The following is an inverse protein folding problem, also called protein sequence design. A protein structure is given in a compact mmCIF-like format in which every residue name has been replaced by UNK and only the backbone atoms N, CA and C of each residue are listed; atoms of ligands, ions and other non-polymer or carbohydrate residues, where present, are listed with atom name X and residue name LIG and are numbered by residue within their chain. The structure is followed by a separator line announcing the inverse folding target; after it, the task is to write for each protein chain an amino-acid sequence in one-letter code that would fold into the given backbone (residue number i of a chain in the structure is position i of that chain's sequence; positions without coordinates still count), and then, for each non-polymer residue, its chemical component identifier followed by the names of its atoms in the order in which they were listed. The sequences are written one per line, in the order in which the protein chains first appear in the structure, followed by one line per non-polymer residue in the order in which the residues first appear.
data_IF_647638376450
#
_entry.id   IF_647638376450
#
_cell.length_a   1.000
_cell.length_b   1.000
_cell.length_c   1.000
_cell.angle_alpha   90.00
_cell.angle_beta   90.00
_cell.angle_gamma   90.00
#
_symmetry.space_group_name_H-M   'P 1'
#
loop_
_entity.id
_entity.type
_entity.pdbx_description
1 polymer ?
#
# COMPACT_ATOMS: atom_id res chain seq x y z
N UNK A 1 18.80 -22.64 10.93
CA UNK A 1 17.28 -22.52 10.43
C UNK A 1 16.38 -21.35 11.33
N UNK A 2 16.93 -20.62 12.42
CA UNK A 2 16.30 -20.41 13.45
C UNK A 2 15.76 -18.84 12.71
N UNK A 3 16.55 -18.30 11.62
CA UNK A 3 16.37 -16.64 11.51
C UNK A 3 15.39 -16.56 10.69
N UNK A 4 15.37 -17.97 9.44
CA UNK A 4 13.85 -17.80 8.56
C UNK A 4 12.56 -18.09 9.32
N UNK A 5 12.23 -18.41 10.42
CA UNK A 5 11.14 -18.84 11.27
C UNK A 5 10.70 -17.34 12.00
N UNK A 6 11.92 -16.33 12.68
CA UNK A 6 11.04 -14.78 12.43
C UNK A 6 10.62 -14.45 11.41
N UNK A 7 11.44 -14.45 10.24
CA UNK A 7 11.37 -13.39 9.22
C UNK A 7 10.47 -14.15 8.12
N UNK A 8 9.24 -14.88 8.44
CA UNK A 8 7.77 -15.25 6.96
C UNK A 8 7.16 -14.67 7.44
N UNK A 9 6.67 -13.49 7.88
CA UNK A 9 6.09 -12.23 8.00
C UNK A 9 7.01 -10.82 7.13
N UNK A 10 8.06 -11.26 7.47
CA UNK A 10 9.09 -9.62 6.81
C UNK A 10 8.76 -10.15 4.93
N UNK A 11 7.64 -9.67 4.65
CA UNK A 11 7.18 -9.65 3.29
C UNK A 11 8.89 -8.99 2.36
N UNK A 12 9.19 -9.60 1.32
CA UNK A 12 9.97 -9.03 0.83
C UNK A 12 8.81 -8.04 -0.20
N UNK A 13 9.04 -6.38 0.42
CA UNK A 13 8.78 -5.29 0.15
C UNK A 13 9.28 -4.85 -0.45
N UNK A 14 9.44 -4.27 -1.45
CA UNK A 14 10.45 -3.45 -2.33
C UNK A 14 9.98 -2.19 -1.19
N UNK A 15 11.08 -1.80 -0.32
CA UNK A 15 11.54 -0.70 -0.17
C UNK A 15 12.06 -0.14 -1.04
N UNK A 16 12.54 -0.10 -2.03
CA UNK A 16 13.48 0.31 -2.41
C UNK A 16 13.04 0.33 -4.66
N UNK A 17 13.53 1.46 -4.92
CA UNK A 17 13.22 1.83 -6.23
C UNK A 17 14.21 2.66 -7.29
N UNK A 18 13.82 1.91 -8.09
CA UNK A 18 15.46 2.42 -8.85
C UNK A 18 14.49 3.65 -10.19
N UNK A 19 15.25 4.98 -10.53
CA UNK A 19 14.95 5.89 -10.68
C UNK A 19 16.19 6.25 -11.50
N UNK A 20 15.79 6.24 -13.32
CA UNK A 20 16.71 6.55 -14.65
C UNK A 20 16.73 7.68 -14.71
N UNK A 21 17.81 8.50 -15.48
CA UNK A 21 18.31 9.68 -15.37
C UNK A 21 18.64 9.15 -17.35
N UNK A 22 18.36 10.60 -17.62
CA UNK A 22 18.85 10.63 -19.19
C UNK A 22 20.50 11.14 -19.43
N UNK A 23 21.01 11.57 -18.16
CA UNK A 23 22.71 12.04 -17.80
C UNK A 23 22.87 11.83 -16.72
N UNK A 24 24.44 12.49 -16.40
CA UNK A 24 25.11 12.37 -15.07
C UNK A 24 25.14 13.59 -15.12
N UNK A 25 25.34 14.78 -15.94
CA UNK A 25 24.59 16.25 -15.54
C UNK A 25 23.32 16.06 -14.60
N UNK A 26 22.51 15.68 -15.11
CA UNK A 26 21.08 15.68 -14.51
C UNK A 26 20.83 15.12 -13.31
N UNK A 27 21.75 13.94 -12.95
CA UNK A 27 22.64 13.01 -11.67
C UNK A 27 23.11 14.54 -10.88
N UNK A 28 23.80 15.16 -11.18
CA UNK A 28 24.60 16.11 -10.29
C UNK A 28 23.81 17.39 -9.82
N UNK A 29 23.11 17.52 -11.02
CA UNK A 29 21.85 18.61 -10.84
C UNK A 29 20.89 18.33 -9.38
N UNK A 30 20.71 16.81 -9.49
CA UNK A 30 20.07 16.74 -8.18
C UNK A 30 20.42 16.40 -6.78
N UNK A 31 21.90 15.77 -6.97
CA UNK A 31 22.60 16.38 -5.93
C UNK A 31 22.82 17.62 -5.67
N UNK A 32 23.09 18.64 -6.43
CA UNK A 32 23.83 19.93 -6.18
C UNK A 32 24.70 19.88 -5.43
N UNK A 33 24.82 21.67 -5.45
CA UNK A 33 26.27 21.81 -4.21
C UNK A 33 26.52 21.40 -3.05
N UNK A 34 27.90 20.88 -2.63
CA UNK A 34 27.53 20.04 -1.16
C UNK A 34 26.09 19.19 -1.13
N UNK A 35 25.70 18.79 -1.48
CA UNK A 35 24.32 17.63 -1.41
C UNK A 35 23.07 18.71 -1.07
N UNK A 36 23.19 19.85 -1.46
CA UNK A 36 21.90 20.76 -0.71
C UNK A 36 20.52 20.40 -1.43
N UNK A 37 20.68 19.51 -2.60
CA UNK A 37 19.18 19.40 -3.46
C UNK A 37 18.75 18.36 -2.97
N UNK A 38 19.97 16.86 -3.23
CA UNK A 38 19.61 15.83 -2.22
C UNK A 38 18.66 15.48 -1.38
N UNK A 39 19.46 16.65 0.35
CA UNK A 39 19.05 17.00 1.76
C UNK A 39 17.40 17.57 1.46
N UNK A 40 17.27 18.44 1.16
CA UNK A 40 15.79 18.94 0.18
C UNK A 40 15.16 18.17 -0.02
N UNK A 41 15.34 17.38 -0.85
CA UNK A 41 14.26 16.18 -1.37
C UNK A 41 14.38 15.41 -0.45
N UNK A 42 15.09 14.98 0.25
CA UNK A 42 15.02 13.83 1.77
C UNK A 42 13.91 14.29 2.49
N UNK A 43 14.38 15.51 3.04
CA UNK A 43 13.57 16.09 4.19
C UNK A 43 11.94 16.86 3.11
N UNK A 44 11.59 17.04 2.28
CA UNK A 44 10.64 17.54 1.65
C UNK A 44 9.52 16.17 1.39
N UNK A 45 10.24 15.07 1.50
CA UNK A 45 9.65 14.00 1.13
C UNK A 45 9.74 13.01 2.01
N UNK A 46 10.64 13.05 3.15
CA UNK A 46 10.79 11.94 4.19
C UNK A 46 11.17 10.78 3.80
N UNK A 47 12.13 10.28 2.88
CA UNK A 47 12.49 9.14 1.60
C UNK A 47 14.03 9.39 1.41
N UNK A 48 14.55 8.22 1.78
CA UNK A 48 16.41 8.50 1.30
C UNK A 48 16.25 8.13 0.01
N UNK A 49 17.27 9.19 -0.35
CA UNK A 49 18.02 9.04 -1.73
C UNK A 49 19.08 8.59 -1.74
N UNK A 50 19.38 7.10 -2.56
CA UNK A 50 20.67 7.17 -1.95
C UNK A 50 21.68 7.36 -3.66
N UNK A 51 22.82 7.81 -3.78
CA UNK A 51 23.23 7.69 -4.91
C UNK A 51 24.70 6.85 -4.65
N UNK A 52 24.81 6.24 -5.60
CA UNK A 52 25.98 5.44 -5.88
C UNK A 52 27.12 6.08 -6.71
N UNK A 53 27.72 5.07 -7.33
CA UNK A 53 28.82 5.01 -8.45
C UNK A 53 28.27 4.46 -9.87
N UNK A 54 26.97 4.04 -9.72
CA UNK A 54 25.89 3.44 -10.72
C UNK A 54 25.59 4.70 -11.56
N UNK A 55 26.09 4.64 -13.27
CA UNK A 55 25.74 6.10 -13.91
C UNK A 55 24.30 6.20 -14.14
N UNK A 56 24.03 7.33 -14.18
CA UNK A 56 22.40 7.92 -14.19
C UNK A 56 21.23 7.41 -13.63
N UNK A 57 21.81 6.91 -12.53
CA UNK A 57 20.72 5.95 -11.55
C UNK A 57 20.61 6.73 -10.24
N UNK A 58 19.55 7.08 -9.64
CA UNK A 58 19.08 7.45 -8.10
C UNK A 58 18.49 6.34 -7.25
N UNK A 59 18.81 5.90 -6.40
CA UNK A 59 17.64 4.52 -5.62
C UNK A 59 16.94 5.43 -4.78
N UNK A 60 15.94 5.09 -5.00
CA UNK A 60 14.44 5.59 -4.01
C UNK A 60 14.34 4.97 -2.78
N UNK A 61 14.68 4.68 -1.75
CA UNK A 61 14.61 4.04 -0.38
C UNK A 61 13.64 4.64 0.66
N UNK A 62 12.93 3.86 1.28
CA UNK A 62 11.37 3.73 2.06
C UNK A 62 10.56 3.30 1.91
N UNK A 63 10.40 2.69 3.84
CA UNK A 63 9.17 1.91 4.02
C UNK A 63 7.62 2.25 3.08
N UNK A 64 7.60 3.32 3.30
CA UNK A 64 6.07 4.26 2.75
C UNK A 64 6.29 4.03 1.51
N UNK A 65 5.08 3.06 0.80
CA UNK A 65 5.49 3.64 -0.77
C UNK A 65 4.34 4.72 -1.55
N UNK A 66 3.99 5.09 -0.60
CA UNK A 66 3.28 6.64 -1.29
C UNK A 66 4.04 7.46 -1.18
N UNK A 67 4.82 7.97 -0.40
CA UNK A 67 6.24 8.75 -0.27
C UNK A 67 6.98 7.94 -1.11
N UNK A 68 7.55 7.08 -1.78
CA UNK A 68 8.19 6.80 -2.50
C UNK A 68 8.16 7.06 -4.01
N UNK A 69 6.57 7.10 -4.11
CA UNK A 69 5.66 7.36 -5.46
C UNK A 69 6.28 8.81 -5.26
N UNK A 70 5.47 9.70 -4.23
CA UNK A 70 5.67 10.87 -4.46
C UNK A 70 7.24 11.86 -4.95
N UNK A 71 8.00 11.18 -4.45
CA UNK A 71 9.82 11.30 -4.65
C UNK A 71 9.82 11.11 -5.93
N UNK A 72 9.23 9.81 -6.60
CA UNK A 72 10.04 9.33 -8.49
C UNK A 72 9.17 10.30 -8.94
N UNK A 73 7.89 11.01 -8.35
CA UNK A 73 7.06 11.73 -9.41
C UNK A 73 7.54 13.39 -9.36
N UNK A 74 7.91 13.67 -8.36
CA UNK A 74 8.67 15.06 -8.20
C UNK A 74 10.07 15.14 -8.48
N UNK A 75 10.90 13.99 -8.72
CA UNK A 75 12.01 13.49 -9.42
C UNK A 75 12.05 14.28 -10.90
N UNK A 76 10.79 13.20 -11.41
CA UNK A 76 10.74 13.25 -12.73
C UNK A 76 9.91 14.77 -13.19
N UNK A 77 9.38 15.18 -12.35
CA UNK A 77 9.00 16.87 -12.94
C UNK A 77 10.18 18.13 -12.83
N UNK A 78 11.23 17.66 -11.20
CA UNK A 78 12.09 18.78 -11.64
C UNK A 78 12.85 18.06 -12.68
N UNK A 79 13.38 17.16 -13.33
CA UNK A 79 14.21 16.62 -14.18
C UNK A 79 13.60 17.45 -15.35
N UNK A 80 12.85 16.95 -15.56
CA UNK A 80 11.63 17.63 -17.03
C UNK A 80 11.28 19.22 -16.92
N UNK A 81 11.66 20.06 -15.82
CA UNK A 81 11.32 21.51 -15.34
C UNK A 81 13.00 21.82 -15.47
N UNK A 82 14.01 21.57 -15.54
CA UNK A 82 15.59 21.49 -15.53
C UNK A 82 16.33 22.77 -14.23
N UNK A 83 14.89 23.12 -13.54
CA UNK A 83 14.83 23.33 -12.14
C UNK A 83 14.97 23.02 -10.85
N UNK A 84 16.39 22.68 -10.64
CA UNK A 84 16.58 22.34 -9.39
C UNK A 84 17.26 23.25 -7.87
N UNK A 85 16.57 23.86 -7.39
CA UNK A 85 16.56 24.02 -5.90
C UNK A 85 15.72 24.10 -4.86
N UNK A 86 16.08 24.34 -4.16
CA UNK A 86 15.83 23.69 -2.29
C UNK A 86 14.03 24.54 -2.36
N UNK A 87 14.10 25.83 -2.69
CA UNK A 87 12.70 26.07 -2.52
C UNK A 87 11.53 25.69 -4.03
N UNK A 88 12.34 25.34 -5.12
CA UNK A 88 11.47 24.29 -6.16
C UNK A 88 11.11 23.31 -5.70
N UNK A 89 12.42 22.52 -4.90
CA UNK A 89 11.82 20.80 -4.51
C UNK A 89 10.75 21.07 -3.69
N UNK A 90 11.06 21.99 -2.93
CA UNK A 90 9.99 21.85 -1.60
C UNK A 90 8.02 22.21 -2.36
N UNK A 91 7.81 23.16 -3.04
CA UNK A 91 7.03 23.85 -3.87
C UNK A 91 6.65 22.39 -5.19
N UNK A 92 7.34 21.18 -5.66
CA UNK A 92 6.99 20.52 -6.42
C UNK A 92 6.60 19.05 -5.66
N UNK A 93 7.06 18.96 -4.43
CA UNK A 93 6.92 17.63 -3.51
C UNK A 93 5.37 18.11 -2.76
N UNK A 94 5.25 19.40 -2.36
CA UNK A 94 3.76 19.99 -1.66
C UNK A 94 2.73 19.50 -2.82
N UNK A 95 2.98 20.41 -4.14
CA UNK A 95 2.12 19.95 -4.89
C UNK A 95 1.72 18.64 -5.94
N UNK A 96 2.79 17.86 -5.73
CA UNK A 96 2.40 16.30 -6.07
C UNK A 96 2.21 15.27 -4.81
N UNK A 97 2.60 15.55 -3.37
CA UNK A 97 2.06 15.27 -2.73
C UNK A 97 0.11 15.33 -2.82
N UNK A 98 -0.29 16.69 -2.88
CA UNK A 98 -1.50 16.79 -3.11
C UNK A 98 -2.27 16.00 -3.78
N UNK A 99 -1.58 16.41 -5.05
CA UNK A 99 -2.00 15.48 -6.62
C UNK A 99 -2.16 14.17 -6.46
N UNK A 100 -1.40 13.24 -4.87
CA UNK A 100 -1.29 11.88 -5.10
C UNK A 100 -2.41 11.20 -3.98
N UNK A 101 -2.57 12.52 -2.94
CA UNK A 101 -3.79 12.46 -2.24
C UNK A 101 -5.03 12.43 -2.81
N UNK A 102 -5.18 13.05 -3.66
CA UNK A 102 -6.21 13.29 -4.47
C UNK A 102 -6.60 11.93 -5.45
N UNK A 103 -5.49 11.11 -6.24
CA UNK A 103 -5.77 9.91 -7.01
C UNK A 103 -5.65 8.58 -5.76
N UNK A 104 -5.22 9.05 -4.68
CA UNK A 104 -5.28 7.78 -3.88
C UNK A 104 -7.34 7.72 -3.66
N UNK A 105 -7.59 9.23 -3.33
CA UNK A 105 -9.15 9.27 -3.29
C UNK A 105 -9.77 8.39 -4.56
N UNK A 106 -9.48 9.04 -5.48
CA UNK A 106 -10.61 8.66 -6.54
C UNK A 106 -9.89 7.14 -6.91
N UNK A 107 -8.97 6.32 -6.51
CA UNK A 107 -8.65 5.10 -6.77
C UNK A 107 -9.53 4.01 -5.59
N UNK A 108 -9.58 4.81 -4.62
CA UNK A 108 -10.51 4.41 -3.53
C UNK A 108 -11.87 4.20 -4.24
N UNK A 109 -12.59 5.57 -3.80
CA UNK A 109 -14.04 5.73 -5.02
C UNK A 109 -14.43 4.78 -5.89
N UNK A 110 -13.68 4.56 -6.81
CA UNK A 110 -14.09 3.64 -7.97
C UNK A 110 -13.67 2.60 -7.59
N UNK A 111 -12.71 1.72 -7.08
CA UNK A 111 -12.72 0.63 -5.94
C UNK A 111 -14.11 0.34 -5.37
N UNK A 112 -14.61 1.26 -4.65
CA UNK A 112 -15.86 1.01 -3.55
C UNK A 112 -17.26 0.73 -5.05
N UNK A 113 -17.54 1.96 -5.98
CA UNK A 113 -18.44 1.90 -6.59
C UNK A 113 -18.38 0.55 -8.08
N UNK A 114 -17.01 0.02 -8.29
CA UNK A 114 -16.65 -1.20 -8.88
C UNK A 114 -17.61 -2.65 -8.26
N UNK A 115 -17.09 -2.10 -6.82
CA UNK A 115 -17.80 -3.73 -5.80
C UNK A 115 -18.97 -3.37 -5.42
N UNK A 116 -19.93 -2.74 -5.48
CA UNK A 116 -20.98 -2.14 -4.72
C UNK A 116 -21.35 -1.89 -3.71
N UNK A 117 -20.12 -1.54 -2.83
CA UNK A 117 -19.74 -1.32 -1.51
C UNK A 117 -20.46 0.20 -1.00
N UNK A 118 -21.20 0.49 -0.05
CA UNK A 118 -21.83 1.61 -0.23
C UNK A 118 -21.60 2.19 1.43
N UNK A 119 -21.69 3.51 1.84
CA UNK A 119 -21.44 3.74 2.93
C UNK A 119 -20.02 3.53 4.08
N UNK A 120 -19.43 3.09 3.59
CA UNK A 120 -17.85 3.52 3.28
C UNK A 120 -17.64 5.00 4.67
N UNK A 121 -16.96 4.48 5.48
CA UNK A 121 -16.57 5.99 5.75
C UNK A 121 -15.03 6.83 5.01
N UNK A 122 -15.16 7.51 4.62
CA UNK A 122 -13.90 8.40 3.38
C UNK A 122 -13.01 7.72 3.85
N UNK A 123 -12.30 8.02 5.26
CA UNK A 123 -10.83 7.23 5.99
C UNK A 123 -10.33 6.41 5.29
N UNK A 124 -11.58 5.47 5.29
CA UNK A 124 -11.21 3.71 4.79
C UNK A 124 -11.43 3.45 3.50
N UNK A 125 -12.39 4.45 2.74
CA UNK A 125 -12.10 4.74 0.95
C UNK A 125 -10.82 5.47 0.92
N UNK A 126 -10.00 6.30 1.78
CA UNK A 126 -9.10 6.64 0.95
C UNK A 126 -7.48 5.63 1.32
N UNK A 127 -7.72 5.05 2.40
CA UNK A 127 -7.06 3.41 2.76
C UNK A 127 -7.23 2.38 1.71
N UNK A 128 -8.33 2.21 1.07
CA UNK A 128 -8.58 1.42 0.06
C UNK A 128 -7.36 1.60 -1.19
N UNK A 129 -7.59 2.87 -1.35
CA UNK A 129 -6.48 3.63 -2.50
C UNK A 129 -5.43 3.69 -2.16
N UNK A 130 -5.32 4.13 -1.18
CA UNK A 130 -3.24 3.42 -0.37
C UNK A 130 -3.13 2.20 -0.91
N UNK A 131 -4.01 1.21 -0.91
CA UNK A 131 -3.66 -0.44 -0.86
C UNK A 131 -2.86 -0.44 -3.00
N UNK A 132 -3.41 0.47 -3.97
CA UNK A 132 -2.93 0.09 -4.71
C UNK A 132 -1.17 0.39 -5.27
N UNK A 133 -0.52 1.28 -3.60
CA UNK A 133 0.25 1.72 -4.09
C UNK A 133 2.13 0.29 -3.60
N UNK A 134 0.75 -0.56 -2.08
CA UNK A 134 1.33 -2.02 -1.46
C UNK A 134 1.47 -2.45 -2.60
N UNK A 135 2.34 -3.94 -2.44
CA UNK A 135 2.37 -5.10 -2.86
C UNK A 135 2.76 -6.26 -1.63
N UNK A 136 1.86 -6.97 -1.69
CA UNK A 136 2.39 -8.19 -0.56
C UNK A 136 2.30 -9.13 -1.40
N UNK A 137 3.67 -10.26 -1.14
CA UNK A 137 4.09 -11.62 -1.94
C UNK A 137 3.81 -10.93 -3.13
N UNK A 138 4.70 -9.88 -4.08
CA UNK A 138 4.32 -9.66 -5.12
C UNK A 138 3.35 -9.19 -6.12
N UNK A 139 1.85 -9.46 -5.56
CA UNK A 139 0.87 -9.14 -5.43
C UNK A 139 0.87 -7.43 -5.31
N UNK A 140 0.09 -6.99 -6.01
CA UNK A 140 -0.86 -5.75 -5.73
C UNK A 140 -2.00 -5.58 -4.55
N UNK A 141 -1.96 -5.21 -3.27
CA UNK A 141 -2.79 -5.42 -2.57
C UNK A 141 -3.86 -5.28 -2.37
N UNK A 142 -4.29 -3.99 -3.63
CA UNK A 142 -5.76 -3.55 -4.08
C UNK A 142 -6.34 -4.78 -4.92
N UNK A 143 -5.41 -5.02 -5.49
CA UNK A 143 -5.85 -6.04 -6.65
C UNK A 143 -6.27 -7.36 -5.86
N UNK A 144 -5.82 -7.84 -4.69
CA UNK A 144 -5.53 -8.77 -3.80
C UNK A 144 -7.03 -8.72 -3.20
N UNK A 145 -7.08 -7.46 -2.44
CA UNK A 145 -8.32 -7.34 -1.76
C UNK A 145 -9.92 -7.26 -2.22
N UNK A 146 -9.42 -6.68 -3.64
CA UNK A 146 -10.83 -6.97 -4.81
C UNK A 146 -11.05 -8.67 -5.11
N UNK A 147 -10.30 -9.37 -5.02
CA UNK A 147 -10.59 -10.44 -5.38
C UNK A 147 -11.14 -11.10 -4.27
N UNK A 148 -10.17 -10.95 -3.10
CA UNK A 148 -10.85 -11.98 -1.91
C UNK A 148 -12.21 -11.28 -2.12
N UNK A 149 -12.71 -9.62 -1.45
CA UNK A 149 -14.19 -9.55 -1.76
C UNK A 149 -14.88 -9.96 -2.74
N UNK A 150 -14.69 -10.35 -3.83
CA UNK A 150 -15.41 -11.06 -4.92
C UNK A 150 -15.52 -12.40 -4.68
N UNK A 151 -14.35 -12.96 -3.93
CA UNK A 151 -14.78 -14.51 -3.91
C UNK A 151 -15.62 -14.39 -2.18
N UNK A 152 -15.83 -13.46 -1.38
CA UNK A 152 -16.56 -13.62 -0.07
C UNK A 152 -17.74 -13.59 -0.45
N UNK A 153 -17.78 -12.71 -1.54
CA UNK A 153 -19.33 -12.38 -2.20
C UNK A 153 -19.98 -13.94 -2.52
N UNK A 154 -19.29 -14.60 -3.52
CA UNK A 154 -20.03 -15.48 -3.81
C UNK A 154 -20.33 -16.85 -2.38
N UNK A 155 -18.66 -17.17 -1.88
CA UNK A 155 -19.01 -18.03 -0.73
C UNK A 155 -19.92 -17.48 -0.32
N UNK A 156 -20.50 -16.61 0.20
CA UNK A 156 -21.55 -15.97 1.13
C UNK A 156 -22.98 -16.59 0.62
N UNK A 157 -23.03 -16.03 -0.68
CA UNK A 157 -24.14 -16.48 -1.21
C UNK A 157 -24.26 -17.91 -1.46
N UNK A 158 -23.84 -18.67 -1.99
CA UNK A 158 -23.70 -20.31 -1.95
C UNK A 158 -24.07 -20.66 -0.44
N UNK A 159 -23.55 -20.20 0.40
CA UNK A 159 -24.03 -20.36 2.08
C UNK A 159 -24.77 -20.08 2.22
N UNK A 160 -26.02 -18.72 1.95
CA UNK A 160 -27.14 -18.29 2.53
C UNK A 160 -27.21 -17.02 3.44
N UNK A 161 -25.96 -16.52 3.33
CA UNK A 161 -25.23 -15.54 3.97
C UNK A 161 -25.12 -14.31 3.13
N UNK A 162 -25.10 -13.26 4.16
CA UNK A 162 -25.06 -12.14 3.40
C UNK A 162 -24.15 -12.11 2.33
N UNK A 163 -24.17 -11.83 1.36
CA UNK A 163 -23.11 -11.53 0.26
C UNK A 163 -22.74 -10.11 0.37
N UNK A 164 -23.24 -9.30 0.55
CA UNK A 164 -22.55 -7.71 0.67
C UNK A 164 -21.81 -7.64 2.24
N UNK A 165 -22.04 -7.95 3.39
CA UNK A 165 -21.72 -8.11 4.16
C UNK A 165 -19.93 -9.12 4.36
N UNK A 166 -20.44 -9.98 3.75
CA UNK A 166 -18.61 -11.03 3.20
C UNK A 166 -17.94 -9.93 2.57
N UNK A 167 -18.60 -9.62 1.09
CA UNK A 167 -18.00 -8.74 0.25
C UNK A 167 -16.79 -7.39 0.67
N UNK A 168 -17.57 -7.08 1.79
CA UNK A 168 -17.28 -5.79 2.38
C UNK A 168 -16.02 -6.12 3.34
N UNK A 169 -16.11 -6.96 4.23
CA UNK A 169 -14.84 -7.76 5.02
C UNK A 169 -13.45 -8.01 4.16
N UNK A 170 -14.09 -9.01 3.26
CA UNK A 170 -12.84 -9.26 2.12
C UNK A 170 -12.22 -7.81 1.91
N UNK A 171 -12.52 -6.46 1.06
CA UNK A 171 -12.31 -5.59 0.84
C UNK A 171 -11.07 -5.07 1.73
N UNK A 172 -11.49 -5.26 3.14
CA UNK A 172 -11.08 -4.84 4.04
C UNK A 172 -10.07 -5.27 5.17
N UNK A 173 -10.05 -6.42 4.71
CA UNK A 173 -9.28 -7.62 5.81
C UNK A 173 -7.73 -7.38 5.66
N UNK A 174 -6.83 -6.84 5.25
CA UNK A 174 -5.74 -6.44 5.10
C UNK A 174 -5.81 -5.12 5.04
N UNK A 175 -6.49 -3.67 5.27
CA UNK A 175 -7.03 -2.52 5.91
C UNK A 175 -5.92 -1.89 6.48
N UNK A 176 -4.90 -3.00 7.78
CA UNK A 176 -3.92 -2.64 8.57
C UNK A 176 -2.66 -2.69 7.92
N UNK A 177 -2.62 -3.06 6.47
CA UNK A 177 -1.70 -2.94 5.64
C UNK A 177 -1.25 -1.85 4.97
N UNK A 178 -2.02 -0.62 5.35
CA UNK A 178 -1.92 0.47 4.38
C UNK A 178 -1.82 2.25 5.66
N UNK A 179 -1.91 2.05 7.16
CA UNK A 179 -1.45 3.37 7.55
C UNK A 179 0.01 3.82 7.33
N UNK A 180 0.01 5.31 7.82
CA UNK A 180 0.83 5.47 7.01
C UNK A 180 2.11 5.94 9.06
N UNK A 181 1.11 5.40 10.01
CA UNK A 181 1.92 5.35 11.35
C UNK A 181 2.49 4.15 11.42
N UNK A 182 3.50 3.48 11.97
CA UNK A 182 3.90 2.53 12.25
C UNK A 182 3.18 1.90 13.62
N UNK A 183 2.94 0.52 13.52
CA UNK A 183 2.57 -0.06 15.13
C UNK A 183 3.23 -1.28 15.31
N UNK A 184 3.03 -1.52 16.44
CA UNK A 184 3.60 -2.72 17.01
C UNK A 184 2.65 -3.86 17.01
N UNK A 185 1.00 -3.18 16.46
CA UNK A 185 0.30 -4.73 16.28
C UNK A 185 0.00 -5.24 14.75
N UNK A 186 0.00 -6.68 14.79
CA UNK A 186 -0.37 -6.87 13.73
C UNK A 186 -1.29 -6.55 12.82
N UNK A 187 -1.17 -6.78 11.10
CA UNK A 187 -1.96 -5.92 10.31
C UNK A 187 -3.73 -6.48 10.39
N UNK A 188 -4.07 -7.36 11.30
CA UNK A 188 -4.90 -8.09 11.39
C UNK A 188 -5.67 -7.34 12.62
N UNK A 189 -4.60 -6.89 13.85
CA UNK A 189 -5.15 -6.42 14.75
C UNK A 189 -5.60 -4.99 14.56
N UNK A 190 -4.35 -4.63 13.88
CA UNK A 190 -4.56 -2.83 13.53
C UNK A 190 -5.85 -3.17 12.75
N UNK A 191 -5.64 -3.06 11.45
CA UNK A 191 -7.06 -3.61 10.56
C UNK A 191 -8.68 -3.38 11.28
N UNK A 192 -9.09 -3.92 12.51
CA UNK A 192 -10.00 -3.82 12.88
C UNK A 192 -9.87 -3.17 13.91
N UNK A 193 -8.83 -2.65 14.52
CA UNK A 193 -9.08 -1.57 15.47
C UNK A 193 -9.60 -0.22 14.41
N UNK A 194 -9.49 -0.16 13.21
CA UNK A 194 -9.40 1.03 12.47
C UNK A 194 -11.06 1.40 12.02
N UNK A 195 -11.47 -0.49 11.28
CA UNK A 195 -12.95 -0.46 11.08
C UNK A 195 -13.69 0.08 12.20
N UNK A 196 -13.87 -0.59 13.18
CA UNK A 196 -13.99 -0.10 14.79
C UNK A 196 -14.02 1.38 14.75
N UNK A 197 -13.21 1.80 14.70
CA UNK A 197 -12.98 3.34 14.47
C UNK A 197 -14.00 4.09 14.00
N UNK A 198 -13.68 3.69 12.64
CA UNK A 198 -14.54 4.22 11.54
C UNK A 198 -15.86 3.94 11.11
N UNK A 199 -16.45 2.62 12.64
CA UNK A 199 -17.98 2.35 12.45
C UNK A 199 -18.46 1.62 12.00
N UNK A 200 -17.54 0.15 11.26
CA UNK A 200 -17.91 -0.84 11.01
C UNK A 200 -18.54 -2.01 11.73
N UNK A 201 -19.54 -2.98 10.85
CA UNK A 201 -20.29 -3.73 11.60
C UNK A 201 -19.18 -4.91 12.55
N UNK A 202 -19.50 -4.84 13.71
CA UNK A 202 -18.62 -5.96 14.62
C UNK A 202 -18.21 -7.38 13.89
N UNK A 203 -19.32 -7.76 13.02
CA UNK A 203 -18.69 -8.76 12.14
C UNK A 203 -17.84 -8.77 11.26
N UNK A 204 -17.60 -7.09 10.80
CA UNK A 204 -17.08 -6.71 9.70
C UNK A 204 -15.83 -6.72 10.40
N UNK A 205 -15.55 -6.10 11.54
CA UNK A 205 -14.24 -6.16 12.68
C UNK A 205 -13.67 -7.43 12.77
N UNK A 206 -14.62 -8.45 13.35
CA UNK A 206 -13.83 -9.36 13.71
C UNK A 206 -13.76 -10.29 12.27
N UNK A 207 -13.93 -9.94 11.56
CA UNK A 207 -13.66 -10.71 10.48
C UNK A 207 -12.12 -10.21 10.15
N UNK A 208 -12.18 -8.98 10.00
CA UNK A 208 -10.50 -8.45 9.85
C UNK A 208 -9.68 -8.48 10.85
N UNK A 209 -9.70 -8.67 12.08
CA UNK A 209 -9.13 -8.88 12.99
C UNK A 209 -8.76 -10.49 13.74
N UNK A 210 -9.83 -11.55 12.89
CA UNK A 210 -9.50 -13.29 12.94
C UNK A 210 -8.88 -13.57 11.48
N UNK A 211 -8.78 -13.18 10.37
CA UNK A 211 -8.54 -13.77 9.15
C UNK A 211 -7.43 -14.72 9.27
N UNK A 212 -5.90 -13.80 10.53
CA UNK A 212 -5.14 -14.97 10.31
C UNK A 212 -4.93 -15.79 12.08
N UNK A 213 -6.02 -15.75 12.59
CA UNK A 213 -6.26 -16.17 14.32
C UNK A 213 -5.83 -15.43 15.46
N UNK A 214 -5.52 -14.08 14.86
CA UNK A 214 -5.07 -13.52 16.16
C UNK A 214 -6.26 -13.26 17.38
N UNK A 215 -7.20 -13.62 16.94
CA UNK A 215 -8.36 -13.31 17.73
C UNK A 215 -9.57 -14.16 16.83
N UNK A 216 -10.67 -14.60 18.15
CA UNK A 216 -11.62 -15.54 18.12
C UNK A 216 -12.47 -15.31 16.38
N UNK A 217 -12.35 -16.07 15.96
CA UNK A 217 -13.60 -15.80 14.94
C UNK A 217 -15.19 -16.09 15.64
N UNK A 218 -15.55 -14.80 15.93
CA UNK A 218 -17.02 -15.11 16.13
C UNK A 218 -18.25 -14.98 15.44
N UNK A 219 -18.19 -14.60 14.49
CA UNK A 219 -19.05 -14.47 12.88
C UNK A 219 -18.69 -15.59 11.86
N UNK A 220 -19.67 -15.94 11.57
CA UNK A 220 -19.40 -16.95 10.43
C UNK A 220 -19.30 -16.24 8.93
N UNK A 221 -18.73 -15.54 8.69
CA UNK A 221 -18.22 -14.57 8.01
C UNK A 221 -16.61 -14.45 8.36
N UNK A 222 -16.14 -14.55 9.05
CA UNK A 222 -14.73 -14.81 9.61
C UNK A 222 -13.87 -16.39 8.69
N UNK A 223 -14.19 -17.37 8.84
CA UNK A 223 -13.60 -18.13 8.54
C UNK A 223 -14.28 -18.13 6.81
N UNK A 224 -15.33 -17.14 6.14
CA UNK A 224 -14.91 -17.28 4.71
C UNK A 224 -13.82 -16.01 4.73
N UNK A 225 -13.91 -15.17 4.83
CA UNK A 225 -12.70 -14.26 4.57
C UNK A 225 -11.44 -14.95 4.72
N UNK A 226 -11.21 -15.39 5.62
CA UNK A 226 -9.69 -16.48 5.75
C UNK A 226 -9.53 -17.23 4.57
N UNK A 227 -10.74 -18.27 4.22
CA UNK A 227 -10.68 -19.09 2.78
C UNK A 227 -10.31 -18.66 2.15
N UNK A 228 -11.21 -16.92 1.46
CA UNK A 228 -11.10 -16.89 0.54
C UNK A 228 -9.56 -15.81 0.38
N UNK A 229 -9.13 -15.40 1.45
CA UNK A 229 -7.49 -14.60 1.25
C UNK A 229 -7.09 -16.04 1.18
N UNK A 230 -6.87 -16.96 1.24
CA UNK A 230 -6.35 -17.98 1.28
C UNK A 230 -6.38 -18.74 -0.27
N UNK A 231 -7.22 -18.32 -0.80
CA UNK A 231 -7.49 -18.79 -2.04
C UNK A 231 -6.91 -17.83 -2.88
N UNK A 232 -7.48 -16.28 -2.95
CA UNK A 232 -6.23 -15.52 -3.82
C UNK A 232 -5.19 -15.45 -3.39
N UNK A 233 -4.16 -15.74 -1.95
CA UNK A 233 -3.18 -15.85 -2.54
C UNK A 233 -1.79 -16.69 -2.78
N UNK A 234 -3.05 -17.82 -3.42
CA UNK A 234 -2.63 -19.32 -3.80
C UNK A 234 -2.77 -19.64 -5.26
N UNK A 235 -3.41 -18.60 -5.69
CA UNK A 235 -3.70 -19.02 -7.18
C UNK A 235 -2.43 -18.86 -7.80
N UNK A 236 -1.96 -19.76 -8.83
CA UNK A 236 -0.96 -19.73 -10.04
C UNK A 236 -0.93 -18.28 -10.67
N UNK A 237 0.76 -17.80 -10.50
CA UNK A 237 0.85 -16.43 -11.12
C UNK A 237 0.18 -15.50 -9.86
N UNK A 238 -0.26 -15.20 -9.12
CA UNK A 238 -0.36 -14.17 -8.07
C UNK A 238 1.22 -14.39 -7.39
N UNK A 239 1.56 -15.06 -6.78
CA UNK A 239 2.99 -14.81 -6.25
C UNK A 239 3.77 -14.86 -7.07
N UNK A 240 5.02 -14.23 -7.40
CA UNK A 240 6.02 -14.43 -8.46
C UNK A 240 6.91 -15.65 -7.31
N UNK A 241 6.61 -16.37 -8.25
CA UNK A 241 7.70 -17.66 -8.13
C UNK A 241 8.65 -17.06 -7.81
N UNK A 242 9.45 -17.14 -7.29
CA UNK A 242 11.31 -16.87 -7.09
C UNK A 242 11.31 -18.26 -7.42
N UNK A 243 12.09 -18.26 -8.71
CA UNK A 243 12.56 -19.21 -9.90
C UNK A 243 13.91 -18.59 -8.60
N UNK A 244 13.97 -20.02 -7.99
CA UNK A 244 15.82 -19.93 -8.04
C UNK A 244 16.48 -20.19 -9.05
#
# INVERSE_FOLDING_TARGET
QTIQRTAAEQTIENTVSVFNLDSDDQKGQIIGREGRNIRALEAATGIELIVDDTPETIIISGFDPVRREVARLSLQRLVADGRIHPARIEEVVAKTRKQMEEHIMEIGERTVIELGISGLHNELIRMVGRMRFRSSYGQNLLMHSKETANLCATMAAEMGLNPKLAKRAGLLHDIGKVPEEESELSHALLGAKLCEKYGEHPAIVNAVGAHHDEIEMTYVISPIVQACDAISGARPGARREILE
#
